data_IF_711516050390
#
_entry.id   IF_711516050390
#
_cell.length_a   1.000
_cell.length_b   1.000
_cell.length_c   1.000
_cell.angle_alpha   90.00
_cell.angle_beta   90.00
_cell.angle_gamma   90.00
#
_symmetry.space_group_name_H-M   'P 1'
#
loop_
_entity.id
_entity.type
_entity.pdbx_description
1 polymer ?
#
# COMPACT_ATOMS: atom_id res chain seq x y z
N UNK A 1 9.11 -21.88 2.96
CA UNK A 1 10.29 -20.99 1.95
C UNK A 1 9.92 -19.40 1.89
N UNK A 2 10.78 -18.24 2.11
CA UNK A 2 10.52 -16.99 1.81
C UNK A 2 10.96 -16.70 0.76
N UNK A 3 10.75 -15.79 0.26
CA UNK A 3 10.81 -15.26 -1.57
C UNK A 3 11.75 -14.07 -0.89
N UNK A 4 12.63 -13.41 -1.96
CA UNK A 4 12.96 -12.15 -2.04
C UNK A 4 11.63 -10.95 -2.44
N UNK A 5 10.48 -11.53 -2.15
CA UNK A 5 9.78 -10.48 -2.16
C UNK A 5 8.78 -9.89 -1.45
N UNK A 6 8.42 -8.64 -1.01
CA UNK A 6 7.68 -8.29 0.14
C UNK A 6 6.28 -7.25 -0.68
N UNK A 7 5.62 -7.77 -0.10
CA UNK A 7 3.84 -6.96 -0.75
C UNK A 7 3.52 -5.73 0.39
N UNK A 8 3.59 -4.45 -0.06
CA UNK A 8 2.97 -3.44 0.84
C UNK A 8 1.35 -2.89 0.72
N UNK A 9 0.57 -3.60 1.29
CA UNK A 9 -1.05 -2.94 1.78
C UNK A 9 -0.56 -1.35 2.19
N UNK A 10 -0.84 -0.61 1.34
CA UNK A 10 -1.12 1.01 1.79
C UNK A 10 -2.04 1.41 2.09
N UNK A 11 -2.42 1.71 3.17
CA UNK A 11 -3.36 2.76 4.00
C UNK A 11 -4.87 1.68 3.41
N UNK A 12 -4.72 0.75 3.69
CA UNK A 12 -6.67 0.17 3.50
C UNK A 12 -7.26 0.06 4.87
N UNK A 13 -7.85 1.38 5.32
CA UNK A 13 -8.50 1.73 6.51
C UNK A 13 -10.16 1.86 6.44
N UNK A 14 -10.71 1.45 6.98
CA UNK A 14 -12.58 2.02 6.92
C UNK A 14 -12.58 3.25 6.32
N UNK A 15 -12.31 4.57 6.50
CA UNK A 15 -12.37 5.78 6.02
C UNK A 15 -12.65 5.46 4.39
N UNK A 16 -11.10 4.75 3.89
CA UNK A 16 -11.26 4.93 1.70
C UNK A 16 -12.37 3.95 1.42
N UNK A 17 -13.29 3.10 2.32
CA UNK A 17 -14.01 2.08 1.81
C UNK A 17 -15.50 2.83 2.35
N UNK A 18 -15.35 4.13 2.89
CA UNK A 18 -16.94 4.88 3.02
C UNK A 18 -17.50 4.96 1.82
N UNK A 19 -18.96 4.55 1.75
CA UNK A 19 -19.69 5.30 0.39
C UNK A 19 -19.61 6.24 0.03
N UNK A 20 -19.50 7.48 0.98
CA UNK A 20 -19.64 8.82 0.91
C UNK A 20 -18.45 9.58 0.50
N UNK A 21 -17.14 9.03 1.01
CA UNK A 21 -15.78 9.89 0.73
C UNK A 21 -14.14 9.15 0.43
N UNK A 22 -14.79 7.61 0.41
CA UNK A 22 -14.00 6.51 -0.05
C UNK A 22 -13.76 6.35 -1.43
N UNK A 23 -12.90 5.41 -1.78
CA UNK A 23 -12.32 5.50 -3.03
C UNK A 23 -13.73 4.96 -4.28
N UNK A 24 -13.45 5.17 -5.45
CA UNK A 24 -14.67 5.16 -6.48
C UNK A 24 -15.36 3.55 -6.50
N UNK A 25 -14.39 2.97 -6.02
CA UNK A 25 -14.69 1.14 -6.59
C UNK A 25 -14.62 0.21 -5.24
N UNK A 26 -15.00 1.06 -3.93
CA UNK A 26 -14.37 0.01 -2.95
C UNK A 26 -14.94 -1.46 -2.86
N UNK A 27 -15.88 -1.54 -3.11
CA UNK A 27 -16.60 -3.01 -2.85
C UNK A 27 -15.23 -3.88 -3.91
N UNK A 28 -15.51 -3.58 -4.79
CA UNK A 28 -14.55 -4.33 -6.02
C UNK A 28 -13.19 -4.48 -5.48
N UNK A 29 -12.37 -3.28 -5.01
CA UNK A 29 -11.29 -3.60 -4.52
C UNK A 29 -11.09 -4.16 -3.43
N UNK A 30 -12.00 -4.04 -2.30
CA UNK A 30 -11.83 -4.78 -1.02
C UNK A 30 -11.48 -6.28 -1.68
N UNK A 31 -12.21 -6.94 -2.50
CA UNK A 31 -12.05 -8.14 -3.11
C UNK A 31 -10.62 -8.43 -3.39
N UNK A 32 -10.01 -7.77 -4.06
CA UNK A 32 -8.98 -7.51 -4.81
C UNK A 32 -8.11 -7.60 -4.21
N UNK A 33 -7.81 -6.63 -2.60
CA UNK A 33 -7.42 -6.49 -1.84
C UNK A 33 -6.87 -7.94 -1.04
N UNK A 34 -8.14 -8.47 -0.86
CA UNK A 34 -8.17 -9.62 0.20
C UNK A 34 -7.47 -10.81 -0.77
N UNK A 35 -7.94 -11.15 -2.06
CA UNK A 35 -7.10 -11.83 -2.37
C UNK A 35 -5.57 -11.28 -2.85
N UNK A 36 -5.48 -10.41 -2.85
CA UNK A 36 -3.53 -10.01 -2.85
C UNK A 36 -3.23 -10.62 -1.65
N UNK A 37 -3.57 -10.38 -0.29
CA UNK A 37 -3.27 -10.73 1.22
C UNK A 37 -3.12 -12.35 0.70
N UNK A 38 -4.04 -13.00 0.73
CA UNK A 38 -3.99 -14.66 0.52
C UNK A 38 -3.01 -15.23 -0.30
N UNK A 39 -2.74 -14.41 -1.65
CA UNK A 39 -1.80 -14.82 -2.04
C UNK A 39 -0.55 -15.03 -2.18
N UNK A 40 -0.30 -13.11 -1.17
CA UNK A 40 0.97 -12.99 -0.73
C UNK A 40 1.31 -14.05 0.31
N UNK A 41 0.45 -14.30 1.12
CA UNK A 41 0.51 -15.40 2.43
C UNK A 41 0.83 -16.51 1.83
N UNK A 42 0.35 -17.22 0.48
CA UNK A 42 0.61 -18.37 0.32
C UNK A 42 2.05 -18.76 -0.30
N UNK A 43 2.26 -17.57 -1.16
CA UNK A 43 3.78 -17.46 -1.69
C UNK A 43 4.75 -17.68 -0.48
N UNK A 44 4.60 -16.81 0.85
CA UNK A 44 5.48 -16.65 1.45
C UNK A 44 6.02 -15.27 1.42
N UNK A 45 5.56 -14.62 0.89
CA UNK A 45 6.03 -13.17 0.65
C UNK A 45 6.05 -12.37 1.87
N UNK A 46 7.07 -11.25 2.26
CA UNK A 46 6.98 -10.58 3.37
C UNK A 46 5.93 -9.48 3.01
N UNK A 47 4.93 -9.59 4.00
CA UNK A 47 3.80 -8.87 4.03
C UNK A 47 4.00 -7.81 5.15
N UNK A 48 3.70 -6.33 4.60
CA UNK A 48 3.81 -5.45 5.23
C UNK A 48 2.70 -4.45 5.16
N UNK A 49 2.09 -3.91 6.22
CA UNK A 49 0.69 -2.98 6.23
C UNK A 49 1.26 -1.38 7.08
N UNK A 50 0.46 -0.85 5.92
CA UNK A 50 0.79 0.70 6.09
C UNK A 50 -0.72 1.30 6.84
N UNK A 51 -0.27 1.53 7.85
CA UNK A 51 -1.71 2.65 8.06
C UNK A 51 -1.62 4.08 8.38
N UNK A 52 -2.29 4.91 7.80
CA UNK A 52 -2.19 6.51 7.99
C UNK A 52 -2.96 7.17 9.10
N UNK A 53 -2.06 7.59 10.36
CA UNK A 53 -2.48 8.51 11.18
C UNK A 53 -2.82 9.80 10.49
N UNK A 54 -3.94 10.07 10.21
CA UNK A 54 -4.43 11.64 10.08
C UNK A 54 -4.57 12.65 11.47
N UNK A 55 -4.84 13.58 10.89
CA UNK A 55 -4.86 14.93 12.46
C UNK A 55 -5.78 14.57 13.25
N UNK A 56 -6.01 15.09 13.97
CA UNK A 56 -7.53 14.89 15.18
C UNK A 56 -8.48 15.74 14.83
N UNK A 57 -9.62 14.98 14.86
CA UNK A 57 -10.88 15.32 13.98
C UNK A 57 -11.18 15.35 12.36
N UNK A 58 -9.90 14.75 11.92
CA UNK A 58 -10.30 14.03 10.65
C UNK A 58 -10.68 12.63 10.76
N UNK A 59 -11.61 11.77 9.50
CA UNK A 59 -11.68 10.65 9.29
C UNK A 59 -10.73 9.57 10.23
N UNK A 60 -9.50 10.00 9.69
CA UNK A 60 -8.71 8.36 10.27
C UNK A 60 -7.58 9.15 10.95
N UNK A 61 -8.39 10.04 12.47
CA UNK A 61 -7.74 10.04 13.80
C UNK A 61 -7.11 8.90 14.52
N UNK A 62 -6.23 8.65 15.00
CA UNK A 62 -5.62 7.41 15.11
C UNK A 62 -6.57 6.94 16.56
N UNK A 63 -6.79 5.55 16.45
CA UNK A 63 -8.00 5.10 16.97
C UNK A 63 -9.32 4.98 17.40
N UNK A 64 -10.00 5.90 16.17
CA UNK A 64 -10.80 5.99 15.65
C UNK A 64 -11.37 4.38 15.00
N UNK A 65 -12.66 4.25 14.84
CA UNK A 65 -13.53 3.62 14.14
C UNK A 65 -13.32 3.50 12.61
N UNK A 66 -12.90 4.80 12.09
CA UNK A 66 -12.67 5.18 10.51
C UNK A 66 -11.06 4.79 10.24
N UNK A 67 -10.18 5.39 11.13
CA UNK A 67 -8.93 4.93 11.06
C UNK A 67 -8.21 3.32 10.90
N UNK A 68 -9.25 2.31 11.51
CA UNK A 68 -8.91 1.14 11.18
C UNK A 68 -8.50 0.10 9.94
N UNK A 69 -7.58 -0.43 9.83
CA UNK A 69 -7.71 -1.34 8.97
C UNK A 69 -8.11 -2.34 8.54
N UNK A 70 -8.90 -2.34 7.34
CA UNK A 70 -10.10 -3.33 6.59
C UNK A 70 -9.47 -5.01 6.68
N UNK A 71 -8.51 -4.84 6.75
CA UNK A 71 -7.94 -6.67 6.37
C UNK A 71 -7.18 -6.66 7.27
N UNK A 72 -7.30 -8.10 7.91
CA UNK A 72 -6.94 -8.87 9.28
C UNK A 72 -5.48 -8.41 9.47
N UNK A 73 -4.43 -8.64 9.82
CA UNK A 73 -3.13 -8.40 10.15
C UNK A 73 -2.97 -10.01 10.86
N UNK A 74 -2.15 -10.60 10.81
CA UNK A 74 -1.52 -11.89 11.16
C UNK A 74 -0.16 -11.49 12.17
N UNK A 75 -0.30 -11.98 13.06
CA UNK A 75 0.72 -11.84 14.60
C UNK A 75 2.17 -11.93 13.92
N UNK A 76 2.98 -12.07 12.92
CA UNK A 76 3.72 -11.91 12.51
C UNK A 76 4.57 -10.83 11.52
N UNK A 77 3.05 -10.55 11.36
CA UNK A 77 3.00 -9.12 10.04
C UNK A 77 3.27 -7.73 10.84
N UNK A 78 4.22 -7.11 10.07
CA UNK A 78 4.19 -6.02 10.52
C UNK A 78 3.12 -4.63 10.33
N UNK A 79 2.90 -3.63 10.78
CA UNK A 79 2.05 -2.54 10.58
C UNK A 79 3.00 -1.38 11.21
N UNK A 80 3.88 -0.46 9.96
CA UNK A 80 3.69 0.58 9.98
C UNK A 80 3.48 2.07 9.85
N UNK A 81 3.09 2.67 10.70
CA UNK A 81 2.18 4.14 10.72
C UNK A 81 3.13 5.04 10.28
N UNK A 82 1.90 6.18 9.66
CA UNK A 82 3.00 7.25 9.06
C UNK A 82 1.76 8.99 9.27
N UNK A 83 2.37 9.72 8.97
CA UNK A 83 1.23 10.78 9.19
C UNK A 83 1.34 11.95 8.00
N UNK A 84 2.87 11.18 7.07
CA UNK A 84 3.06 11.71 5.81
C UNK A 84 2.53 10.73 4.35
N UNK A 85 3.01 10.70 3.40
CA UNK A 85 2.26 10.16 2.38
C UNK A 85 3.48 9.01 2.29
N UNK A 86 4.78 8.93 2.29
CA UNK A 86 5.95 7.58 2.58
C UNK A 86 5.88 7.27 3.77
N UNK A 87 5.24 6.05 4.03
CA UNK A 87 6.34 5.32 5.22
C UNK A 87 7.18 5.29 5.59
N UNK A 88 8.24 5.75 4.53
CA UNK A 88 9.84 5.38 4.80
C UNK A 88 10.34 6.68 5.11
N UNK A 89 10.00 7.88 5.37
CA UNK A 89 10.24 9.18 5.95
C UNK A 89 10.10 8.66 7.15
N UNK A 90 9.16 8.39 8.13
CA UNK A 90 8.63 8.43 9.51
C UNK A 90 9.40 7.09 9.92
N UNK A 91 9.69 5.48 9.33
CA UNK A 91 10.32 4.48 9.33
C UNK A 91 11.14 3.92 8.63
N UNK A 92 12.32 4.84 8.94
CA UNK A 92 13.72 4.23 7.97
C UNK A 92 14.08 2.77 8.69
N UNK A 93 13.46 2.01 9.71
CA UNK A 93 13.92 0.41 9.80
C UNK A 93 12.92 -0.10 8.80
N UNK A 94 12.01 0.13 8.20
CA UNK A 94 11.33 -0.64 6.85
C UNK A 94 12.76 -1.19 6.13
N UNK A 95 13.79 0.35 6.06
CA UNK A 95 15.01 -0.36 4.60
C UNK A 95 15.91 -1.34 5.37
N UNK A 96 15.86 -1.32 7.19
CA UNK A 96 16.49 -2.69 7.59
C UNK A 96 15.90 -3.77 7.38
N UNK A 97 14.49 -4.29 8.15
CA UNK A 97 13.68 -4.99 8.06
C UNK A 97 13.99 -5.60 6.40
N UNK A 98 13.31 -4.91 5.34
CA UNK A 98 13.50 -5.36 3.82
C UNK A 98 14.91 -6.29 3.65
N UNK A 99 15.90 -5.42 3.95
CA UNK A 99 17.63 -6.41 3.91
C UNK A 99 17.83 -6.97 4.58
N UNK A 100 17.40 -6.95 5.82
CA UNK A 100 17.81 -8.18 6.85
C UNK A 100 16.38 -9.61 6.51
N UNK A 101 15.87 -9.68 6.06
CA UNK A 101 15.08 -10.51 5.11
C UNK A 101 15.38 -10.91 3.56
N UNK A 102 16.37 -10.01 2.94
CA UNK A 102 16.83 -10.73 1.63
C UNK A 102 16.27 -10.22 0.98
N UNK A 103 15.40 -9.27 1.09
CA UNK A 103 13.98 -8.81 -0.23
C UNK A 103 14.86 -7.71 -0.91
N UNK A 104 14.41 -8.07 -2.42
CA UNK A 104 14.79 -7.28 -3.80
C UNK A 104 14.31 -6.48 -4.04
N UNK A 105 13.11 -6.85 -4.05
CA UNK A 105 11.75 -6.63 -5.05
C UNK A 105 10.85 -6.43 -4.18
N UNK A 106 9.97 -4.89 -4.23
CA UNK A 106 8.55 -4.77 -3.70
C UNK A 106 7.60 -4.54 -4.38
N UNK A 107 6.24 -4.91 -4.03
CA UNK A 107 5.59 -4.77 -5.03
C UNK A 107 4.37 -3.33 -3.74
N UNK A 108 4.01 -2.20 -4.53
CA UNK A 108 3.16 -1.68 -3.91
C UNK A 108 1.58 -1.54 -4.18
N UNK A 109 0.84 -1.94 -3.55
CA UNK A 109 -0.32 -1.59 -3.82
C UNK A 109 -1.67 -1.03 -3.12
N UNK A 110 -2.55 -0.23 -3.12
CA UNK A 110 -3.48 0.08 -1.77
C UNK A 110 -3.91 1.34 -2.48
N UNK A 111 -4.16 2.25 -1.50
CA UNK A 111 -4.38 3.50 -1.52
C UNK A 111 -3.68 4.43 -1.04
N UNK A 112 -3.99 5.72 -1.22
CA UNK A 112 -4.90 6.43 -2.54
C UNK A 112 -3.54 6.56 -3.80
N UNK A 113 -3.77 6.63 -5.00
CA UNK A 113 -2.82 6.69 -5.97
C UNK A 113 -2.23 7.48 -6.32
N UNK A 114 -2.69 8.52 -6.61
CA UNK A 114 -1.75 9.75 -6.57
C UNK A 114 -1.06 10.31 -5.32
N UNK A 115 -1.00 9.79 -3.99
CA UNK A 115 -0.48 10.12 -3.05
C UNK A 115 0.43 8.95 -2.24
N UNK A 116 0.18 8.34 -1.32
CA UNK A 116 0.62 7.30 -0.58
C UNK A 116 1.02 6.31 -1.75
N UNK A 117 0.67 5.80 -2.40
CA UNK A 117 0.93 4.83 -3.50
C UNK A 117 2.29 5.39 -4.18
N UNK A 118 2.17 6.42 -5.29
CA UNK A 118 3.44 6.93 -5.70
C UNK A 118 4.57 7.17 -4.54
N UNK A 119 4.17 8.34 -3.40
CA UNK A 119 5.21 8.33 -2.52
C UNK A 119 6.04 7.31 -1.96
N UNK A 120 5.12 5.92 -1.87
CA UNK A 120 5.90 4.87 -1.01
C UNK A 120 6.63 3.57 -2.64
N UNK A 121 6.17 3.67 -3.70
CA UNK A 121 7.18 3.64 -4.99
C UNK A 121 8.29 3.82 -5.06
N UNK A 122 8.29 5.74 -5.24
CA UNK A 122 9.74 5.98 -5.31
C UNK A 122 10.80 6.16 -4.37
N UNK A 123 9.77 6.13 -3.23
CA UNK A 123 11.06 5.73 -2.05
C UNK A 123 11.90 4.79 -1.56
N UNK A 124 10.89 3.36 -2.08
CA UNK A 124 11.45 2.04 -1.74
C UNK A 124 12.32 1.96 -3.71
N UNK A 125 12.10 2.22 -4.70
CA UNK A 125 13.20 2.24 -5.38
C UNK A 125 14.70 3.29 -4.99
N UNK A 126 14.37 4.40 -4.56
CA UNK A 126 15.25 5.37 -4.11
C UNK A 126 16.54 4.69 -2.70
N UNK A 127 15.67 3.89 -2.16
CA UNK A 127 15.87 2.74 -1.15
C UNK A 127 17.32 1.29 -1.88
N UNK A 128 17.24 1.37 -3.49
CA UNK A 128 17.71 0.56 -4.00
C UNK A 128 16.59 -0.49 -4.29
N UNK A 129 15.50 -0.95 -4.13
CA UNK A 129 14.33 -1.93 -4.40
C UNK A 129 13.89 -2.41 -6.14
N UNK A 130 14.14 -3.17 -6.48
CA UNK A 130 13.33 -3.35 -7.64
C UNK A 130 11.71 -3.11 -7.38
N UNK A 131 10.26 -2.18 -7.57
CA UNK A 131 9.66 -1.88 -7.42
C UNK A 131 8.38 -2.01 -8.19
N UNK A 132 7.26 -3.08 -8.41
CA UNK A 132 6.01 -3.16 -9.01
C UNK A 132 5.22 -2.40 -8.71
N UNK A 133 4.62 -1.96 -9.19
CA UNK A 133 3.12 -1.17 -9.12
C UNK A 133 2.26 -1.86 -9.76
N UNK A 134 1.47 -3.07 -9.79
CA UNK A 134 0.52 -3.63 -10.67
C UNK A 134 -0.99 -2.49 -10.70
N UNK A 135 -1.37 -2.71 -12.11
CA UNK A 135 -2.71 -2.32 -12.95
C UNK A 135 -3.68 -2.66 -12.25
N UNK A 136 -4.83 -2.62 -11.77
CA UNK A 136 -5.66 -2.06 -10.94
C UNK A 136 -5.81 -2.72 -9.54
N UNK A 137 -4.36 -2.36 -8.88
CA UNK A 137 -4.09 -2.84 -7.89
C UNK A 137 -3.58 -1.51 -6.73
N UNK A 138 -4.39 -0.30 -7.52
CA UNK A 138 -4.02 1.16 -6.34
C UNK A 138 -5.50 1.52 -6.92
N UNK A 139 -5.52 2.65 -6.06
CA UNK A 139 -7.18 3.31 -6.07
C UNK A 139 -7.60 4.31 -5.42
N UNK A 140 -8.57 5.41 -5.91
CA UNK A 140 -8.90 6.75 -5.25
C UNK A 140 -10.12 7.11 -5.45
N UNK A 141 -10.25 8.36 -5.41
CA UNK A 141 -11.85 8.74 -5.44
C UNK A 141 -12.34 8.44 -6.29
N UNK A 142 -11.45 9.25 -7.69
CA UNK A 142 -11.76 9.24 -9.19
C UNK A 142 -11.25 8.34 -10.08
N UNK A 143 -12.25 7.48 -10.95
CA UNK A 143 -11.14 6.66 -11.72
C UNK A 143 -10.67 7.12 -12.98
N UNK A 144 -10.24 8.51 -13.39
CA UNK A 144 -9.61 8.96 -14.24
C UNK A 144 -8.15 9.09 -13.81
N UNK A 145 -8.38 9.85 -12.26
CA UNK A 145 -6.95 9.90 -11.61
C UNK A 145 -6.50 8.67 -11.28
N UNK A 146 -6.74 7.47 -11.20
CA UNK A 146 -6.37 5.93 -11.42
C UNK A 146 -5.85 5.91 -12.83
N UNK A 147 -6.61 6.49 -13.69
CA UNK A 147 -5.69 5.89 -15.03
C UNK A 147 -4.61 6.53 -15.38
N UNK A 148 -4.84 8.04 -14.88
CA UNK A 148 -3.82 8.76 -15.26
C UNK A 148 -2.41 8.76 -14.62
N UNK A 149 -2.57 8.44 -13.38
CA UNK A 149 -1.30 8.10 -12.02
C UNK A 149 -0.98 6.82 -12.66
N UNK A 150 -1.99 5.83 -13.20
CA UNK A 150 -1.04 4.54 -13.44
C UNK A 150 -0.30 4.43 -15.12
N UNK A 151 -0.72 5.82 -15.92
CA UNK A 151 0.37 5.62 -17.32
C UNK A 151 1.21 6.51 -16.78
N UNK A 152 1.52 7.37 -15.79
CA UNK A 152 2.88 7.97 -15.32
C UNK A 152 3.31 6.77 -14.72
N UNK A 153 3.08 5.63 -13.31
CA UNK A 153 3.94 4.51 -12.91
C UNK A 153 4.52 4.36 -14.52
N UNK A 154 3.86 3.48 -15.57
CA UNK A 154 4.52 2.40 -16.39
C UNK A 154 5.06 3.49 -17.15
N UNK A 155 5.23 5.24 -17.58
CA UNK A 155 5.96 5.94 -17.98
C UNK A 155 7.18 5.80 -17.06
N UNK A 156 7.32 5.60 -15.65
CA UNK A 156 8.69 5.77 -15.20
C UNK A 156 9.26 4.54 -15.01
N UNK A 157 8.81 2.87 -14.83
CA UNK A 157 8.96 1.78 -14.95
C UNK A 157 8.51 0.94 -14.11
N UNK A 158 7.34 1.38 -13.14
CA UNK A 158 7.20 1.05 -12.38
C UNK A 158 5.89 -0.11 -12.51
N UNK A 159 5.33 -0.16 -13.62
CA UNK A 159 4.59 -1.09 -14.16
C UNK A 159 5.15 -1.34 -15.58
N UNK A 160 4.56 -2.36 -15.97
CA UNK A 160 5.03 -3.23 -17.46
C UNK A 160 3.77 -2.67 -18.17
N UNK A 161 2.83 -1.91 -18.17
CA UNK A 161 1.71 -1.69 -19.56
C UNK A 161 0.62 -2.83 -19.15
N UNK A 162 0.48 -3.86 -18.30
CA UNK A 162 -0.71 -4.57 -17.95
C UNK A 162 -1.91 -4.23 -17.38
#
# INVERSE_FOLDING_TARGET
>A
MTTNHAVFFVDLQQNQFDPRYGIYNADTFLVQMTEALAEARQQGDLVIHIQHDGPAGEMDEPFSEAWQLVLPVAPHEKIYRKTVFSAFTENPEIVDQLKANGITHVTIIGVQSEYCIQANAHAARAAGFVVHVPRGMHSTADAQVVADVHAALVAEGFSRGE
#
